data_IF_816825181980
#
_entry.id   IF_816825181980
#
_cell.length_a   1.000
_cell.length_b   1.000
_cell.length_c   1.000
_cell.angle_alpha   90.00
_cell.angle_beta   90.00
_cell.angle_gamma   90.00
#
_symmetry.space_group_name_H-M   'P 1'
#
loop_
_entity.id
_entity.type
_entity.pdbx_description
1 polymer ?
#
# COMPACT_ATOMS: atom_id res chain seq x y z
N UNK A 1 2.84 -14.42 11.74
CA UNK A 1 2.65 -16.39 11.37
C UNK A 1 3.39 -16.98 10.30
N UNK A 2 4.58 -17.78 10.65
CA UNK A 2 5.00 -18.35 9.17
C UNK A 2 4.79 -19.85 8.98
N UNK A 3 4.52 -20.34 8.16
CA UNK A 3 4.52 -21.71 7.87
C UNK A 3 5.31 -22.10 6.77
N UNK A 4 5.97 -23.40 7.27
CA UNK A 4 6.75 -24.13 6.47
C UNK A 4 5.77 -25.78 5.43
N UNK A 5 5.85 -24.86 4.14
CA UNK A 5 5.20 -26.16 3.62
C UNK A 5 5.96 -27.64 3.40
N UNK A 6 5.76 -28.74 3.25
CA UNK A 6 6.36 -30.07 3.56
C UNK A 6 6.94 -30.50 4.84
N UNK A 7 6.73 -29.41 5.92
CA UNK A 7 7.01 -29.49 7.26
C UNK A 7 6.56 -30.40 8.33
N UNK A 8 6.08 -31.32 9.39
CA UNK A 8 4.93 -31.58 9.68
C UNK A 8 4.44 -30.82 10.73
N UNK A 9 3.06 -30.13 11.11
CA UNK A 9 2.72 -29.27 11.76
C UNK A 9 2.91 -29.25 13.44
N UNK A 10 3.63 -30.16 13.85
CA UNK A 10 4.00 -30.97 15.37
C UNK A 10 5.28 -30.37 15.38
N UNK A 11 5.69 -30.97 14.34
CA UNK A 11 7.37 -29.94 14.36
C UNK A 11 7.61 -28.59 14.43
N UNK A 12 6.27 -28.22 13.83
CA UNK A 12 6.65 -26.21 13.49
C UNK A 12 6.32 -25.51 15.04
N UNK A 13 5.28 -26.47 15.52
CA UNK A 13 4.51 -26.06 16.95
C UNK A 13 5.65 -26.36 18.07
N UNK A 14 6.85 -27.07 18.00
CA UNK A 14 7.30 -27.85 18.87
C UNK A 14 8.69 -26.27 19.45
N UNK A 15 8.74 -26.11 20.38
CA UNK A 15 9.83 -24.93 20.91
C UNK A 15 11.12 -25.18 20.67
N UNK A 16 11.39 -26.56 20.79
CA UNK A 16 12.87 -27.21 20.56
C UNK A 16 13.11 -27.10 18.79
N UNK A 17 12.32 -27.42 18.11
CA UNK A 17 12.79 -26.98 16.49
C UNK A 17 12.99 -25.69 16.11
N UNK A 18 12.87 -24.91 17.09
CA UNK A 18 13.20 -23.17 16.72
C UNK A 18 14.79 -22.87 16.44
N UNK A 19 15.84 -23.84 16.98
CA UNK A 19 16.90 -23.81 16.69
C UNK A 19 16.89 -24.20 15.42
N UNK A 20 16.68 -25.05 14.56
CA UNK A 20 16.87 -25.70 13.75
C UNK A 20 16.24 -24.27 12.35
N UNK A 21 15.03 -23.77 12.54
CA UNK A 21 14.97 -23.30 11.98
C UNK A 21 15.88 -21.68 11.59
N UNK A 22 16.56 -21.64 12.57
CA UNK A 22 17.58 -20.40 12.65
C UNK A 22 18.96 -20.82 11.47
N UNK A 23 19.05 -22.03 11.48
CA UNK A 23 20.46 -22.32 10.73
C UNK A 23 19.48 -21.69 8.87
N UNK A 24 21.22 -21.64 8.67
CA UNK A 24 21.27 -21.64 6.98
C UNK A 24 20.14 -22.12 6.41
N UNK A 25 20.09 -23.53 6.22
CA UNK A 25 19.27 -24.17 5.96
C UNK A 25 17.81 -24.76 6.30
N UNK A 26 17.40 -23.94 7.28
CA UNK A 26 16.32 -23.64 7.89
C UNK A 26 15.44 -21.97 6.98
N UNK A 27 16.60 -21.29 7.29
CA UNK A 27 16.19 -19.63 6.90
C UNK A 27 16.23 -19.62 5.07
N UNK A 28 16.43 -20.72 4.63
CA UNK A 28 16.16 -20.53 3.14
C UNK A 28 14.82 -20.31 2.19
N UNK A 29 13.95 -20.71 2.62
CA UNK A 29 12.23 -19.97 2.50
C UNK A 29 12.17 -18.83 3.47
N UNK A 30 12.81 -18.18 4.34
CA UNK A 30 11.82 -17.05 5.09
C UNK A 30 11.92 -16.20 4.15
N UNK A 31 10.96 -15.18 4.40
CA UNK A 31 10.41 -13.75 4.16
C UNK A 31 11.80 -13.25 3.54
N UNK A 32 11.97 -12.19 2.29
CA UNK A 32 12.92 -11.49 2.21
C UNK A 32 12.71 -9.83 2.96
N UNK A 33 13.91 -9.24 4.43
CA UNK A 33 13.63 -9.07 5.08
C UNK A 33 13.75 -7.72 4.71
N UNK A 34 12.47 -6.87 4.24
CA UNK A 34 12.51 -5.51 3.37
C UNK A 34 11.16 -4.92 4.30
N UNK A 35 11.49 -3.47 3.59
CA UNK A 35 10.35 -2.55 4.20
C UNK A 35 9.47 -2.87 2.84
N UNK A 36 8.21 -3.53 2.73
CA UNK A 36 7.26 -3.49 1.95
C UNK A 36 6.20 -2.51 1.81
N UNK A 37 6.49 -1.27 2.56
CA UNK A 37 5.74 -0.26 2.50
C UNK A 37 6.28 0.90 1.20
N UNK A 38 5.04 1.31 0.69
CA UNK A 38 5.44 2.05 -0.46
C UNK A 38 5.40 3.71 -0.09
N UNK A 39 6.68 3.68 0.08
CA UNK A 39 7.16 5.43 0.59
C UNK A 39 6.37 6.52 -0.31
N UNK A 40 5.55 7.19 0.43
CA UNK A 40 4.72 8.05 -0.80
C UNK A 40 5.51 9.76 -0.71
N UNK A 41 5.70 10.38 -1.35
CA UNK A 41 6.03 12.15 -1.61
C UNK A 41 4.79 12.76 -1.82
N UNK A 42 4.53 13.58 -1.42
CA UNK A 42 3.68 14.53 -1.93
C UNK A 42 4.29 16.00 -1.72
N UNK A 43 3.67 16.35 -3.29
CA UNK A 43 4.13 17.87 -3.66
C UNK A 43 3.02 18.37 -4.33
N UNK A 44 2.91 19.64 -2.94
CA UNK A 44 1.71 20.33 -3.69
C UNK A 44 1.97 21.34 -4.54
N UNK A 45 0.82 20.85 -5.51
CA UNK A 45 0.92 22.19 -7.15
C UNK A 45 0.14 22.96 -6.88
N UNK A 46 0.76 24.09 -6.11
CA UNK A 46 -0.61 25.46 -5.87
C UNK A 46 -0.66 25.92 -7.60
N UNK A 47 -1.64 26.28 -8.15
CA UNK A 47 -2.16 27.03 -9.71
C UNK A 47 -2.17 25.65 -10.37
N UNK A 48 -2.47 24.28 -10.46
CA UNK A 48 -2.11 23.64 -11.53
C UNK A 48 -3.79 23.77 -12.03
N UNK A 49 -4.94 24.26 -11.59
CA UNK A 49 -6.01 23.98 -11.71
C UNK A 49 -6.58 25.40 -11.84
N UNK A 50 -6.26 26.43 -12.69
CA UNK A 50 -7.01 27.45 -12.90
C UNK A 50 -8.19 26.97 -13.82
N UNK A 51 -9.04 27.46 -12.84
CA UNK A 51 -11.03 27.24 -13.66
C UNK A 51 -10.99 28.50 -14.22
N UNK A 52 -10.26 28.89 -15.60
CA UNK A 52 -11.53 29.85 -16.37
C UNK A 52 -12.87 29.70 -16.25
N UNK A 53 -13.43 30.34 -15.31
CA UNK A 53 -15.01 30.61 -15.62
C UNK A 53 -15.36 31.82 -16.55
N UNK A 54 -15.64 31.61 -17.86
CA UNK A 54 -15.99 32.80 -18.39
C UNK A 54 -17.32 33.41 -17.70
N UNK A 55 -17.23 34.64 -17.18
CA UNK A 55 -17.96 35.40 -16.47
C UNK A 55 -19.46 35.63 -17.51
N UNK A 56 -20.13 34.44 -17.08
CA UNK A 56 -21.67 34.76 -18.35
C UNK A 56 -22.28 35.97 -17.44
N UNK A 57 -22.83 37.05 -18.57
CA UNK A 57 -23.71 38.18 -17.93
C UNK A 57 -24.93 37.90 -17.16
N UNK A 58 -24.77 38.31 -16.22
CA UNK A 58 -26.09 38.69 -15.19
C UNK A 58 -28.03 38.28 -15.86
N UNK A 59 -27.77 39.40 -17.46
CA UNK A 59 -28.79 39.01 -17.99
C UNK A 59 -29.14 37.56 -18.30
N UNK A 60 -28.35 37.01 -18.49
CA UNK A 60 -29.15 35.01 -18.81
C UNK A 60 -29.39 34.55 -17.80
N UNK A 61 -29.18 35.02 -16.39
CA UNK A 61 -29.16 34.17 -15.07
C UNK A 61 -30.75 34.42 -14.25
N UNK A 62 -31.53 35.20 -14.94
CA UNK A 62 -33.17 35.30 -14.44
C UNK A 62 -34.36 35.13 -15.84
N UNK A 63 -34.15 33.62 -16.40
CA UNK A 63 -35.47 33.60 -16.75
C UNK A 63 -36.17 34.39 -18.41
N UNK A 64 -35.12 33.90 -19.07
CA UNK A 64 -35.56 34.95 -19.88
C UNK A 64 -36.84 33.83 -20.77
N UNK A 65 -38.03 34.63 -20.75
CA UNK A 65 -38.78 34.06 -21.65
C UNK A 65 -39.22 34.64 -23.08
N UNK A 66 -38.93 34.05 -24.01
CA UNK A 66 -39.88 34.27 -25.57
C UNK A 66 -41.01 33.28 -25.14
#
# INVERSE_FOLDING_TARGET
MNYQLGTALDKQLDPDNVGAMRTLRGSRYDMVDRNYDIVLEYKEKSGLLEVDLAAVPATLLEGDTI
#
